data_IF_138611165299
#
_entry.id   IF_138611165299
#
_cell.length_a   1.000
_cell.length_b   1.000
_cell.length_c   1.000
_cell.angle_alpha   90.00
_cell.angle_beta   90.00
_cell.angle_gamma   90.00
#
_symmetry.space_group_name_H-M   'P 1'
#
loop_
_entity.id
_entity.type
_entity.pdbx_description
1 polymer ?
#
# COMPACT_ATOMS: atom_id res chain seq x y z
N UNK A 1 0.93 24.50 40.38
CA UNK A 1 1.89 23.59 39.43
C UNK A 1 0.81 22.75 38.59
N UNK A 2 0.97 23.11 37.03
CA UNK A 2 -0.34 22.01 36.16
C UNK A 2 -0.06 20.62 35.94
N UNK A 3 -0.98 19.96 35.52
CA UNK A 3 -0.52 18.67 35.68
C UNK A 3 0.24 18.19 34.21
N UNK A 4 1.28 17.52 34.76
CA UNK A 4 1.96 16.63 33.57
C UNK A 4 1.31 15.71 32.85
N UNK A 5 0.00 15.47 32.66
CA UNK A 5 -1.00 14.70 31.76
C UNK A 5 -0.83 14.85 30.73
N UNK A 6 -0.62 16.19 30.20
CA UNK A 6 -1.24 16.97 28.84
C UNK A 6 -0.52 16.97 27.58
N UNK A 7 0.95 16.45 28.48
CA UNK A 7 2.45 16.50 27.24
C UNK A 7 2.54 15.17 26.61
N UNK A 8 2.35 14.21 27.58
CA UNK A 8 2.36 12.84 27.49
C UNK A 8 0.96 12.37 26.21
N UNK A 9 0.23 12.45 26.24
CA UNK A 9 -0.69 12.36 25.83
C UNK A 9 -0.75 13.08 24.07
N UNK A 10 -0.05 14.14 24.11
CA UNK A 10 0.38 14.66 22.36
C UNK A 10 1.47 14.19 21.80
N UNK A 11 2.47 13.45 22.53
CA UNK A 11 3.61 13.44 22.10
C UNK A 11 3.24 11.86 21.63
N UNK A 12 2.13 10.91 22.11
CA UNK A 12 1.40 9.53 21.42
C UNK A 12 0.66 9.63 20.07
N UNK A 13 0.00 11.09 20.07
CA UNK A 13 -0.93 11.22 18.80
C UNK A 13 0.19 11.78 18.15
N UNK A 14 1.42 12.01 18.01
CA UNK A 14 2.34 12.47 17.02
C UNK A 14 2.99 10.87 16.20
N UNK A 15 2.87 10.17 17.02
CA UNK A 15 3.39 8.64 15.75
C UNK A 15 1.84 8.70 15.24
N UNK A 16 0.82 9.07 14.38
CA UNK A 16 0.18 8.93 13.41
C UNK A 16 0.93 7.70 12.69
N UNK A 17 -0.02 6.67 12.50
CA UNK A 17 -0.16 5.83 11.70
C UNK A 17 0.68 5.96 10.13
N UNK A 18 2.31 5.73 10.11
CA UNK A 18 2.97 6.19 9.17
C UNK A 18 2.86 4.99 7.96
N UNK A 19 2.07 4.73 7.25
CA UNK A 19 1.79 3.61 6.30
C UNK A 19 2.12 3.56 5.18
N UNK A 20 2.75 3.06 4.21
CA UNK A 20 3.74 2.74 2.76
C UNK A 20 3.07 1.88 2.17
N UNK A 21 2.46 1.87 1.46
CA UNK A 21 1.96 0.88 -0.06
C UNK A 21 2.87 0.92 -1.41
N UNK A 22 2.95 0.05 -1.81
CA UNK A 22 3.45 -0.04 -3.11
C UNK A 22 2.84 -1.11 -4.09
N UNK A 23 2.19 -1.01 -4.89
CA UNK A 23 1.87 -1.73 -5.66
C UNK A 23 1.97 -1.61 -7.50
N UNK A 24 2.52 -2.84 -7.68
CA UNK A 24 2.31 -3.02 -9.84
C UNK A 24 1.39 -3.67 -10.11
N UNK A 25 0.78 -2.41 -10.40
CA UNK A 25 -0.30 -2.37 -11.29
C UNK A 25 -1.11 -3.04 -12.61
N UNK A 26 0.07 -3.46 -13.08
CA UNK A 26 0.16 -3.84 -14.70
C UNK A 26 -1.13 -3.19 -15.77
N UNK A 27 -1.16 -1.38 -15.51
CA UNK A 27 -1.24 -0.39 -15.57
C UNK A 27 -2.84 0.33 -15.25
N UNK A 28 -2.46 1.41 -15.47
CA UNK A 28 -3.29 2.57 -14.74
C UNK A 28 -4.67 3.15 -15.88
N UNK A 29 -4.86 2.24 -16.58
CA UNK A 29 -5.94 2.63 -17.74
C UNK A 29 -6.97 1.13 -17.60
N UNK A 30 -6.27 0.83 -16.74
CA UNK A 30 -7.57 -0.36 -15.98
C UNK A 30 -8.97 -0.03 -15.58
N UNK A 31 -10.40 -0.46 -15.49
CA UNK A 31 -11.29 0.05 -15.41
C UNK A 31 -11.66 0.07 -13.39
N UNK A 32 -11.00 -0.98 -12.99
CA UNK A 32 -10.94 -0.83 -11.59
C UNK A 32 -9.64 -0.28 -10.89
N UNK A 33 -8.80 0.19 -11.07
CA UNK A 33 -7.70 1.13 -10.93
C UNK A 33 -7.66 1.94 -9.47
N UNK A 34 -8.49 3.08 -10.07
CA UNK A 34 -8.67 4.30 -9.61
C UNK A 34 -9.96 3.60 -8.67
N UNK A 35 -10.66 2.39 -8.12
CA UNK A 35 -11.36 2.56 -6.69
C UNK A 35 -10.40 1.02 -6.38
N UNK A 36 -9.83 1.05 -7.16
CA UNK A 36 -8.57 -0.38 -5.69
C UNK A 36 -7.84 0.95 -5.54
N UNK A 37 -7.07 1.80 -5.70
CA UNK A 37 -5.93 2.67 -5.03
C UNK A 37 -7.22 3.91 -4.20
N UNK A 38 -8.35 4.00 -4.47
CA UNK A 38 -9.02 4.64 -3.35
C UNK A 38 -9.67 3.85 -2.21
N UNK A 39 -9.66 2.89 -2.52
CA UNK A 39 -10.12 1.14 -1.55
C UNK A 39 -8.97 0.81 -0.59
N UNK A 40 -7.61 0.89 -0.85
CA UNK A 40 -6.16 1.06 -0.47
C UNK A 40 -6.26 1.91 0.64
N UNK A 41 -5.97 3.15 -0.16
CA UNK A 41 -6.08 4.85 0.84
C UNK A 41 -7.14 4.90 1.62
N UNK A 42 -8.28 4.98 1.44
CA UNK A 42 -9.63 4.62 2.37
C UNK A 42 -9.29 3.62 3.42
N UNK A 43 -8.78 2.40 3.50
CA UNK A 43 -8.39 1.57 4.57
C UNK A 43 -6.79 1.62 5.24
N UNK A 44 -6.06 1.99 4.77
CA UNK A 44 -5.16 2.19 5.24
C UNK A 44 -4.23 3.47 5.56
N UNK A 45 -4.65 4.76 4.82
CA UNK A 45 -4.40 6.03 4.46
C UNK A 45 -3.10 6.20 5.27
N UNK A 46 -2.23 6.01 3.74
CA UNK A 46 -0.97 5.61 3.50
C UNK A 46 -0.16 6.98 3.29
N UNK A 47 1.06 7.65 4.03
CA UNK A 47 1.23 8.69 3.82
C UNK A 47 2.27 8.78 2.32
N UNK A 48 2.45 7.54 1.72
CA UNK A 48 3.14 7.30 0.82
C UNK A 48 2.59 6.20 0.16
N UNK A 49 2.21 6.38 -1.19
CA UNK A 49 2.09 5.49 -2.41
C UNK A 49 2.86 5.39 -3.43
N UNK A 50 3.18 4.48 -3.34
CA UNK A 50 4.20 3.50 -4.69
C UNK A 50 3.08 3.17 -6.25
N UNK A 51 2.87 3.59 -7.11
CA UNK A 51 2.21 2.42 -8.31
C UNK A 51 3.39 2.63 -9.49
N UNK A 52 3.70 1.07 -9.57
CA UNK A 52 4.72 0.70 -10.73
C UNK A 52 3.79 0.22 -11.82
N UNK A 53 4.33 0.20 -12.98
CA UNK A 53 3.80 -0.78 -14.26
C UNK A 53 3.15 0.42 -14.70
N UNK A 54 2.45 1.64 -14.59
CA UNK A 54 1.22 2.39 -14.85
C UNK A 54 1.12 2.48 -16.27
N UNK A 55 1.96 2.19 -16.69
CA UNK A 55 2.30 2.20 -18.78
C UNK A 55 1.59 3.78 -18.96
N UNK A 56 1.63 4.83 -18.20
CA UNK A 56 1.33 6.05 -18.17
C UNK A 56 2.20 7.01 -18.10
N UNK A 57 2.49 8.07 -18.76
CA UNK A 57 3.27 9.41 -18.69
C UNK A 57 2.71 10.76 -18.62
N UNK A 58 3.64 11.97 -18.85
CA UNK A 58 3.07 12.91 -18.79
C UNK A 58 1.78 13.84 -18.50
N UNK A 59 0.88 13.86 -19.53
CA UNK A 59 -0.45 14.69 -19.17
C UNK A 59 -1.44 13.71 -18.55
N UNK A 60 -1.53 12.75 -19.19
CA UNK A 60 -2.57 11.51 -18.81
C UNK A 60 -1.96 10.66 -17.64
N UNK A 61 -0.99 10.72 -16.88
CA UNK A 61 -0.64 10.35 -15.85
C UNK A 61 -1.15 11.19 -15.09
N UNK A 62 -0.95 12.76 -15.02
CA UNK A 62 -1.22 13.61 -14.37
C UNK A 62 -2.49 13.84 -14.07
N UNK A 63 -3.62 13.81 -15.47
CA UNK A 63 -4.99 13.61 -15.03
C UNK A 63 -5.65 12.74 -14.28
N UNK A 64 -4.79 11.38 -14.33
CA UNK A 64 -5.20 10.41 -13.42
C UNK A 64 -4.67 10.38 -12.05
N UNK A 65 -3.84 10.92 -11.25
CA UNK A 65 -3.38 10.72 -10.07
C UNK A 65 -4.18 12.44 -9.16
N UNK A 66 -4.50 13.35 -10.34
CA UNK A 66 -5.15 15.06 -10.09
C UNK A 66 -6.44 14.39 -9.09
N UNK A 67 -6.74 12.76 -9.57
CA UNK A 67 -8.29 12.13 -9.61
C UNK A 67 -8.12 11.44 -8.00
N UNK A 68 -6.89 11.14 -7.44
CA UNK A 68 -6.20 10.51 -6.31
C UNK A 68 -6.50 11.45 -5.45
N UNK A 69 -6.52 11.05 -3.86
CA UNK A 69 -6.53 11.49 -2.62
C UNK A 69 -5.31 11.83 -2.23
N UNK A 70 -4.33 11.86 -3.25
CA UNK A 70 -3.19 12.82 -2.48
C UNK A 70 -2.74 14.41 -3.37
N UNK A 71 -1.95 15.13 -1.98
CA UNK A 71 -1.79 16.80 -2.51
C UNK A 71 -0.36 16.07 -3.69
N UNK A 72 0.53 15.26 -3.62
CA UNK A 72 1.79 15.59 -4.32
C UNK A 72 2.06 14.17 -5.51
N UNK A 73 2.62 14.15 -6.39
CA UNK A 73 3.01 13.48 -7.58
C UNK A 73 4.41 13.56 -7.76
N UNK A 74 5.05 12.11 -7.77
CA UNK A 74 5.97 12.24 -8.95
C UNK A 74 5.99 11.34 -9.73
N UNK A 75 6.08 11.36 -11.10
CA UNK A 75 6.05 10.69 -12.54
C UNK A 75 7.09 10.34 -12.63
N UNK A 76 7.74 9.22 -13.19
CA UNK A 76 8.44 8.74 -14.39
C UNK A 76 7.56 8.55 -15.65
N UNK A 77 8.22 8.73 -16.71
CA UNK A 77 7.21 8.90 -18.04
C UNK A 77 7.71 7.68 -18.50
N UNK A 78 6.39 7.18 -18.99
CA UNK A 78 7.34 5.65 -19.74
C UNK A 78 7.87 5.64 -21.07
N UNK A 79 8.16 5.15 -21.59
CA UNK A 79 9.19 4.08 -22.94
C UNK A 79 8.50 3.22 -23.34
N UNK A 80 7.33 3.76 -24.82
CA UNK A 80 6.47 2.98 -25.20
C UNK A 80 5.29 3.03 -24.06
N UNK A 81 4.83 1.59 -24.44
CA UNK A 81 3.59 0.98 -23.69
C UNK A 81 4.35 0.05 -22.18
N UNK A 82 5.94 0.31 -21.93
CA UNK A 82 6.15 0.15 -20.96
C UNK A 82 6.44 0.75 -19.34
N UNK A 83 6.85 0.02 -18.64
CA UNK A 83 6.75 0.68 -17.31
C UNK A 83 6.04 1.71 -16.89
N UNK A 84 6.73 2.91 -16.32
CA UNK A 84 5.91 4.28 -15.66
C UNK A 84 6.14 3.84 -14.03
N UNK A 85 5.92 4.89 -13.49
CA UNK A 85 6.94 4.58 -11.52
C UNK A 85 5.88 6.17 -11.18
N UNK A 86 5.21 5.78 -10.57
CA UNK A 86 4.50 7.18 -9.70
C UNK A 86 4.84 6.60 -8.29
N UNK A 87 5.10 7.85 -7.44
CA UNK A 87 5.07 8.18 -6.48
C UNK A 87 4.02 9.45 -5.87
N UNK A 88 3.06 9.03 -4.77
CA UNK A 88 1.93 9.75 -4.51
C UNK A 88 2.44 10.25 -3.00
N UNK A 89 1.60 11.28 -2.67
CA UNK A 89 1.84 11.74 -1.27
C UNK A 89 1.07 12.00 -0.56
N UNK A 90 0.73 12.35 1.11
CA UNK A 90 -0.50 13.31 1.18
C UNK A 90 0.48 14.17 2.91
N UNK A 91 0.30 15.22 2.18
CA UNK A 91 1.04 16.63 2.46
C UNK A 91 0.86 16.63 4.33
N UNK A 92 -0.63 16.34 4.84
CA UNK A 92 -0.72 16.22 6.34
C UNK A 92 0.55 15.37 6.98
N UNK A 93 1.22 14.01 6.20
CA UNK A 93 1.84 13.04 7.22
C UNK A 93 3.46 13.44 6.95
N UNK A 94 3.56 14.30 5.71
CA UNK A 94 4.76 13.91 5.03
C UNK A 94 5.23 15.41 4.45
N UNK A 95 6.22 15.95 4.44
CA UNK A 95 6.58 16.39 3.45
C UNK A 95 7.77 15.78 2.73
N UNK A 96 7.73 15.96 1.15
CA UNK A 96 8.16 14.98 -0.06
C UNK A 96 9.97 16.04 -0.89
N UNK A 97 10.85 15.78 -0.55
CA UNK A 97 12.02 16.65 -1.80
C UNK A 97 12.00 15.64 -2.99
N UNK A 98 12.32 15.66 -4.16
CA UNK A 98 12.61 14.85 -5.12
C UNK A 98 14.41 15.38 -5.12
N UNK A 99 15.05 14.28 -4.86
CA UNK A 99 16.58 14.32 -5.38
C UNK A 99 17.33 13.88 -6.40
N UNK A 100 16.28 12.28 -6.95
CA UNK A 100 16.76 12.26 -8.40
C UNK A 100 15.54 11.13 -8.69
N UNK A 101 15.65 10.86 -10.07
CA UNK A 101 14.80 10.07 -10.45
C UNK A 101 15.10 9.37 -12.16
N UNK A 102 15.43 7.99 -12.13
CA UNK A 102 15.73 7.52 -13.19
C UNK A 102 14.70 6.47 -14.30
N UNK A 103 14.74 5.82 -14.78
CA UNK A 103 13.83 5.19 -15.39
C UNK A 103 13.21 3.71 -14.22
N UNK A 104 14.05 3.58 -13.62
CA UNK A 104 13.99 2.53 -12.33
C UNK A 104 13.95 2.52 -11.39
N UNK A 105 14.30 4.31 -10.75
CA UNK A 105 13.82 4.50 -9.43
C UNK A 105 13.54 6.17 -9.19
N UNK A 106 12.88 6.55 -8.19
CA UNK A 106 12.62 7.72 -7.61
C UNK A 106 13.58 8.08 -6.22
N UNK A 107 14.08 9.03 -6.32
CA UNK A 107 14.90 8.92 -4.74
C UNK A 107 14.45 10.25 -4.15
N UNK A 108 13.51 10.31 -3.04
CA UNK A 108 13.42 11.39 -2.44
C UNK A 108 13.64 11.17 -1.12
N UNK A 109 13.62 12.52 -0.06
CA UNK A 109 14.03 12.92 0.79
C UNK A 109 12.58 12.99 1.85
N UNK A 110 12.18 12.09 2.85
CA UNK A 110 10.37 12.59 3.43
C UNK A 110 11.18 12.95 4.96
N UNK A 111 10.86 13.94 4.98
CA UNK A 111 10.80 14.74 6.10
C UNK A 111 9.08 14.76 6.76
N UNK A 112 8.96 14.18 8.53
CA UNK A 112 7.60 13.85 9.00
C UNK A 112 7.01 14.66 9.53
N UNK A 113 6.09 15.13 9.16
CA UNK A 113 5.34 16.38 9.38
C UNK A 113 5.13 16.36 11.14
N UNK A 114 5.55 17.32 11.78
CA UNK A 114 5.40 17.69 13.56
C UNK A 114 6.37 16.69 14.04
N UNK A 115 6.98 16.17 13.58
CA UNK A 115 8.57 15.54 14.00
C UNK A 115 10.13 16.22 13.24
N UNK A 116 11.08 15.51 14.04
CA UNK A 116 12.38 16.20 13.30
C UNK A 116 13.08 15.00 12.98
N UNK A 117 12.01 14.09 12.29
CA UNK A 117 12.39 12.54 11.85
C UNK A 117 12.50 12.92 10.14
N UNK A 118 13.83 12.85 9.46
CA UNK A 118 13.93 12.57 8.13
C UNK A 118 14.54 11.90 7.85
N UNK A 119 14.56 10.71 6.70
CA UNK A 119 15.20 10.06 6.84
C UNK A 119 14.58 9.48 4.67
N UNK A 120 15.35 9.04 3.77
CA UNK A 120 15.72 9.18 2.18
C UNK A 120 14.47 7.37 1.84
N UNK A 121 14.01 7.67 1.00
CA UNK A 121 12.96 6.83 0.28
C UNK A 121 12.94 6.43 -0.82
N UNK A 122 13.46 5.52 -1.39
CA UNK A 122 14.15 5.31 -2.94
C UNK A 122 12.71 4.01 -3.03
N UNK A 123 11.45 4.80 -4.34
CA UNK A 123 10.64 3.81 -4.96
C UNK A 123 11.49 3.34 -6.12
N UNK A 124 11.16 1.78 -6.42
CA UNK A 124 11.94 0.80 -6.99
C UNK A 124 11.00 0.10 -8.40
N UNK A 125 11.48 0.18 -9.33
CA UNK A 125 10.53 -0.57 -10.34
C UNK A 125 11.69 -1.25 -11.20
N UNK A 126 12.28 -2.41 -10.62
CA UNK A 126 13.41 -2.33 -11.77
C UNK A 126 13.20 -3.50 -12.61
N UNK A 127 13.83 -3.31 -13.77
CA UNK A 127 13.71 -3.62 -15.19
C UNK A 127 13.57 -5.18 -14.96
N UNK A 128 12.48 -5.67 -15.91
CA UNK A 128 12.49 -7.11 -16.18
C UNK A 128 13.62 -7.83 -16.88
N UNK A 129 14.98 -6.85 -17.49
CA UNK A 129 16.04 -7.67 -18.32
C UNK A 129 17.21 -7.15 -17.00
N UNK A 130 17.92 -8.56 -16.61
CA UNK A 130 18.63 -8.33 -16.08
C UNK A 130 20.09 -7.76 -16.39
N UNK A 131 20.30 -7.22 -17.72
CA UNK A 131 21.34 -6.01 -17.94
C UNK A 131 21.02 -4.97 -17.72
N UNK A 132 19.71 -4.35 -17.07
CA UNK A 132 18.88 -3.05 -16.86
C UNK A 132 18.70 -3.25 -15.65
N UNK A 133 19.16 -4.17 -14.53
CA UNK A 133 18.67 -4.78 -13.39
C UNK A 133 20.31 -3.92 -12.34
N UNK A 134 20.99 -4.38 -13.41
CA UNK A 134 22.90 -4.43 -12.99
C UNK A 134 23.40 -3.09 -12.97
N UNK A 135 22.98 -1.99 -13.98
CA UNK A 135 22.58 -0.67 -13.82
C UNK A 135 22.43 -0.35 -12.77
N UNK A 136 20.80 -0.46 -12.32
CA UNK A 136 19.96 -0.28 -11.18
C UNK A 136 21.19 -0.28 -10.11
N UNK A 137 21.75 -2.25 -9.93
CA UNK A 137 22.34 -2.38 -8.36
C UNK A 137 24.00 -1.35 -8.49
N UNK A 138 24.28 -1.10 -9.41
CA UNK A 138 25.71 -0.25 -9.07
C UNK A 138 25.66 1.07 -8.97
N UNK A 139 23.87 1.33 -9.02
CA UNK A 139 23.44 3.02 -8.94
C UNK A 139 23.30 3.25 -7.63
N UNK A 140 22.66 1.98 -7.26
CA UNK A 140 22.06 2.06 -5.62
C UNK A 140 23.48 1.38 -4.74
N UNK A 141 24.25 0.86 -5.48
CA UNK A 141 25.42 1.04 -4.23
C UNK A 141 26.44 2.30 -4.26
N UNK A 142 26.55 2.92 -5.72
CA UNK A 142 27.18 4.23 -5.35
C UNK A 142 26.60 5.34 -4.68
N UNK A 143 25.16 5.29 -4.56
CA UNK A 143 24.14 5.87 -3.90
C UNK A 143 24.56 6.26 -2.55
N UNK A 144 24.47 4.78 -1.96
CA UNK A 144 25.12 3.84 -0.59
C UNK A 144 26.41 4.66 -0.34
N UNK A 145 27.52 5.31 -1.01
CA UNK A 145 28.87 5.10 -0.97
C UNK A 145 28.67 6.91 -0.05
N UNK A 146 27.51 8.00 -1.07
CA UNK A 146 27.28 9.14 -0.75
C UNK A 146 26.65 9.65 0.62
N UNK A 147 26.22 8.94 1.28
CA UNK A 147 25.40 9.04 2.43
C UNK A 147 25.30 8.03 3.72
N UNK A 148 25.22 8.46 5.41
CA UNK A 148 24.90 7.42 5.92
C UNK A 148 23.68 8.49 6.73
N UNK A 149 22.71 8.43 6.00
CA UNK A 149 21.53 8.94 6.37
C UNK A 149 20.29 7.67 6.88
N UNK A 150 19.10 7.34 7.27
CA UNK A 150 18.28 6.52 7.70
C UNK A 150 17.47 6.20 6.12
N UNK A 151 17.26 5.04 5.88
CA UNK A 151 17.23 4.70 4.20
C UNK A 151 16.32 3.65 4.35
N UNK A 152 15.20 3.47 3.60
CA UNK A 152 14.33 2.34 2.70
C UNK A 152 14.36 2.14 1.23
N UNK A 153 14.07 1.24 1.11
CA UNK A 153 13.94 1.00 -0.52
C UNK A 153 12.67 0.01 -0.39
N UNK A 154 12.31 0.13 -1.20
CA UNK A 154 10.83 0.08 -1.56
C UNK A 154 10.11 -0.40 -2.85
N UNK A 155 9.48 -1.66 -3.40
CA UNK A 155 9.35 -1.80 -4.72
C UNK A 155 9.47 -3.05 -5.69
N UNK A 156 9.36 -3.21 -6.65
CA UNK A 156 9.00 -4.48 -7.25
C UNK A 156 10.22 -4.19 -8.03
N UNK A 157 11.37 -5.41 -7.35
CA UNK A 157 12.98 -5.35 -7.83
C UNK A 157 13.35 -6.69 -9.06
N UNK A 158 12.34 -7.24 -9.48
CA UNK A 158 12.03 -8.55 -10.84
C UNK A 158 13.11 -9.54 -10.45
N UNK A 159 13.54 -9.46 -9.76
CA UNK A 159 14.33 -10.89 -8.77
C UNK A 159 14.06 -11.51 -7.42
N UNK A 160 13.93 -12.94 -7.65
CA UNK A 160 14.21 -13.65 -6.36
C UNK A 160 15.54 -13.18 -5.16
N UNK A 161 15.76 -13.49 -4.13
CA UNK A 161 16.92 -13.37 -3.61
C UNK A 161 17.15 -15.11 -3.27
N UNK A 162 16.26 -15.87 -3.39
CA UNK A 162 16.59 -17.51 -2.50
C UNK A 162 15.98 -18.01 -3.41
N UNK A 163 15.52 -19.51 -3.08
CA UNK A 163 14.63 -20.45 -3.92
C UNK A 163 13.67 -20.50 -3.67
N UNK A 164 13.48 -20.09 -1.86
CA UNK A 164 11.85 -20.09 -1.09
C UNK A 164 11.37 -18.84 -1.88
N UNK A 165 11.52 -17.83 -2.51
CA UNK A 165 11.31 -16.40 -3.02
C UNK A 165 10.74 -16.76 -4.05
N UNK A 166 10.57 -18.25 -4.93
CA UNK A 166 9.84 -19.06 -6.08
C UNK A 166 9.30 -20.43 -5.63
N UNK A 167 8.03 -20.24 -6.75
CA UNK A 167 7.35 -21.73 -7.03
C UNK A 167 7.49 -21.60 -8.28
N UNK A 168 7.92 -22.83 -8.59
CA UNK A 168 7.70 -23.70 -10.40
C UNK A 168 8.62 -22.98 -11.03
N UNK A 169 8.23 -23.63 -12.24
CA UNK A 169 8.78 -23.14 -13.30
C UNK A 169 10.76 -23.76 -13.67
N UNK A 170 11.64 -22.52 -14.16
CA UNK A 170 12.93 -23.10 -13.88
C UNK A 170 13.47 -22.42 -12.35
N UNK A 171 14.45 -23.12 -11.68
CA UNK A 171 14.99 -22.59 -10.67
C UNK A 171 15.28 -21.11 -10.46
N UNK A 172 15.74 -20.05 -9.21
CA UNK A 172 16.34 -19.13 -9.01
C UNK A 172 17.83 -19.10 -9.79
N UNK A 173 17.93 -18.33 -10.69
CA UNK A 173 19.50 -17.52 -11.29
C UNK A 173 20.18 -17.00 -10.36
N UNK A 174 21.50 -18.35 -9.92
CA UNK A 174 22.07 -17.76 -8.97
C UNK A 174 23.06 -16.73 -8.77
N UNK A 175 23.26 -16.58 -10.46
CA UNK A 175 24.43 -15.44 -10.52
C UNK A 175 23.58 -14.25 -10.25
N UNK A 176 22.35 -13.84 -10.64
CA UNK A 176 21.66 -12.76 -10.76
C UNK A 176 20.98 -12.46 -9.41
N UNK A 177 21.04 -13.41 -8.42
CA UNK A 177 20.37 -13.47 -7.01
C UNK A 177 21.73 -12.60 -6.33
N UNK A 178 22.81 -13.60 -6.71
CA UNK A 178 24.08 -13.38 -5.64
C UNK A 178 24.50 -11.11 -6.10
N UNK A 179 24.01 -11.17 -7.49
CA UNK A 179 24.56 -9.63 -8.21
C UNK A 179 23.68 -9.04 -6.79
N UNK A 180 22.17 -9.46 -7.03
CA UNK A 180 21.67 -9.01 -6.32
C UNK A 180 21.54 -8.45 -4.71
N UNK A 181 22.05 -9.79 -3.77
CA UNK A 181 22.42 -9.39 -2.35
C UNK A 181 23.62 -8.94 -2.70
N UNK A 182 24.57 -8.70 -3.48
CA UNK A 182 25.54 -8.43 -3.45
C UNK A 182 25.56 -6.35 -3.44
N UNK A 183 24.35 -6.58 -4.00
CA UNK A 183 24.18 -4.70 -4.11
C UNK A 183 23.74 -4.33 -2.89
N UNK A 184 22.79 -5.60 -1.98
CA UNK A 184 22.12 -5.07 -0.96
C UNK A 184 23.10 -4.87 0.47
N UNK A 185 23.98 -6.23 0.05
CA UNK A 185 25.43 -6.08 1.46
C UNK A 185 25.78 -4.40 1.36
N UNK A 186 26.31 -4.48 -0.35
CA UNK A 186 26.80 -2.49 -0.12
C UNK A 186 26.06 -1.91 0.58
N UNK A 187 24.65 -1.77 0.25
CA UNK A 187 24.14 -0.67 0.84
C UNK A 187 23.61 -0.73 2.02
N UNK A 188 24.41 -1.76 2.71
CA UNK A 188 23.51 -2.29 3.81
C UNK A 188 22.09 -2.81 4.44
N UNK A 189 21.30 -3.08 3.25
CA UNK A 189 20.02 -3.31 3.18
C UNK A 189 19.50 -4.90 3.90
N UNK A 190 18.66 -4.84 4.86
CA UNK A 190 18.26 -5.75 5.23
C UNK A 190 16.58 -5.77 4.80
N UNK A 191 16.22 -7.23 4.55
CA UNK A 191 14.74 -7.53 4.16
C UNK A 191 14.23 -7.17 5.20
N UNK A 192 13.09 -6.41 5.41
CA UNK A 192 12.15 -6.23 6.98
C UNK A 192 11.12 -7.76 7.27
N UNK A 193 11.36 -8.66 5.81
CA UNK A 193 10.48 -9.60 5.75
C UNK A 193 8.87 -9.31 5.80
N UNK A 194 8.25 -10.13 5.92
CA UNK A 194 7.03 -10.28 5.87
C UNK A 194 5.47 -10.91 6.38
N UNK A 195 4.67 -10.55 6.26
CA UNK A 195 3.26 -10.82 6.93
C UNK A 195 2.14 -11.81 5.47
N UNK A 196 1.67 -12.31 5.66
CA UNK A 196 0.36 -12.59 5.08
C UNK A 196 1.37 -14.26 3.87
N UNK A 197 0.37 -13.93 2.71
CA UNK A 197 1.11 -14.70 1.91
C UNK A 197 2.22 -14.91 1.24
N UNK A 198 3.47 -15.67 1.07
CA UNK A 198 4.65 -15.90 0.47
C UNK A 198 4.88 -15.16 -0.29
N UNK A 199 4.33 -15.42 -1.77
CA UNK A 199 4.36 -14.57 -2.97
C UNK A 199 3.53 -13.72 -3.47
N UNK A 200 4.09 -12.66 -3.59
CA UNK A 200 3.68 -11.12 -3.91
C UNK A 200 3.19 -10.85 -5.64
N UNK A 201 3.59 -12.12 -6.63
CA UNK A 201 3.59 -11.89 -7.97
C UNK A 201 3.26 -13.75 -8.27
N UNK A 202 2.43 -13.75 -9.65
CA UNK A 202 2.25 -14.72 -9.86
C UNK A 202 1.62 -14.93 -11.60
N UNK A 203 2.02 -15.75 -12.45
CA UNK A 203 1.83 -15.60 -13.98
C UNK A 203 0.56 -16.27 -13.93
N UNK A 204 -0.72 -16.31 -13.12
CA UNK A 204 -2.33 -16.60 -13.17
C UNK A 204 -2.28 -18.14 -13.81
N UNK A 205 -1.02 -19.16 -14.82
CA UNK A 205 -1.65 -20.28 -15.35
C UNK A 205 -2.37 -21.58 -14.04
N UNK A 206 -2.29 -22.32 -14.23
CA UNK A 206 -2.57 -23.84 -13.89
C UNK A 206 -1.50 -24.23 -13.36
N UNK A 207 -1.46 -25.08 -12.15
CA UNK A 207 -0.84 -25.67 -11.51
C UNK A 207 0.71 -26.37 -11.91
N UNK A 208 0.06 -27.12 -13.32
CA UNK A 208 1.40 -27.28 -13.75
C UNK A 208 2.31 -26.60 -14.35
N UNK A 209 1.84 -25.23 -14.43
CA UNK A 209 2.62 -24.06 -15.31
C UNK A 209 2.75 -22.87 -14.47
N UNK A 210 2.59 -23.11 -13.34
CA UNK A 210 2.40 -22.08 -11.86
C UNK A 210 3.54 -21.36 -11.60
N UNK A 211 3.47 -20.14 -11.66
CA UNK A 211 5.29 -19.93 -11.49
C UNK A 211 4.39 -18.32 -10.23
N UNK A 212 4.94 -18.36 -8.84
CA UNK A 212 4.70 -17.66 -8.30
C UNK A 212 6.19 -17.14 -7.71
N UNK A 213 6.55 -15.90 -7.43
CA UNK A 213 7.67 -14.82 -7.01
C UNK A 213 7.77 -13.88 -5.87
N UNK A 214 8.22 -14.03 -4.65
CA UNK A 214 8.37 -12.77 -3.94
C UNK A 214 9.24 -11.96 -4.33
N UNK A 215 9.05 -10.80 -5.40
CA UNK A 215 9.80 -9.80 -6.14
C UNK A 215 9.62 -8.32 -5.14
N UNK A 216 8.35 -8.50 -4.92
CA UNK A 216 7.65 -7.05 -4.05
C UNK A 216 8.26 -6.49 -2.76
N UNK A 217 9.22 -5.83 -2.59
CA UNK A 217 9.89 -5.65 -1.11
C UNK A 217 9.94 -4.66 -0.78
N UNK A 218 10.38 -4.40 0.71
CA UNK A 218 10.81 -3.66 1.35
C UNK A 218 11.79 -3.77 2.19
N UNK A 219 13.27 -2.63 2.05
CA UNK A 219 14.53 -3.04 2.49
C UNK A 219 14.61 -1.80 3.20
N UNK A 220 15.25 -2.08 4.47
CA UNK A 220 15.60 -1.00 5.28
C UNK A 220 16.96 -0.81 5.58
N UNK A 221 18.32 -0.14 5.75
CA UNK A 221 19.50 0.49 6.52
C UNK A 221 19.30 0.07 8.46
N UNK A 222 20.34 0.00 9.03
CA UNK A 222 19.88 -0.42 10.25
C UNK A 222 19.87 0.80 10.98
N UNK A 223 19.81 2.14 10.59
CA UNK A 223 19.90 3.71 11.13
C UNK A 223 18.38 3.27 11.04
N UNK A 224 17.59 2.97 10.22
CA UNK A 224 16.37 3.13 9.84
C UNK A 224 15.61 2.26 10.43
N UNK A 225 15.74 1.13 11.19
CA UNK A 225 15.51 0.16 12.10
C UNK A 225 15.33 0.49 13.33
N UNK A 226 16.44 1.34 13.58
CA UNK A 226 16.65 1.92 15.33
C UNK A 226 15.39 3.32 15.25
N UNK A 227 14.83 3.96 14.12
CA UNK A 227 14.58 4.56 14.02
C UNK A 227 12.71 3.78 14.42
N UNK A 228 12.58 2.91 13.37
CA UNK A 228 11.44 2.11 13.21
C UNK A 228 11.28 1.03 13.71
N UNK A 229 11.51 0.32 15.05
CA UNK A 229 12.10 -0.76 15.66
C UNK A 229 10.66 -1.93 15.46
N UNK A 230 9.58 -1.30 15.23
CA UNK A 230 8.30 -2.20 15.50
C UNK A 230 7.83 -2.51 13.79
N UNK A 231 8.27 -1.76 12.67
CA UNK A 231 8.34 -1.53 11.95
C UNK A 231 7.45 -2.97 10.75
N UNK A 232 6.56 -3.49 10.50
CA UNK A 232 6.37 -4.22 9.51
C UNK A 232 5.72 -4.15 8.46
N UNK A 233 6.25 -5.58 7.48
CA UNK A 233 5.45 -5.60 6.06
C UNK A 233 4.34 -6.70 6.29
N UNK A 234 3.55 -6.34 5.47
CA UNK A 234 2.30 -7.16 5.04
C UNK A 234 1.70 -7.13 3.53
N UNK A 235 2.15 -8.68 2.90
CA UNK A 235 1.36 -9.03 1.76
C UNK A 235 -0.09 -9.11 1.81
N UNK A 236 -0.85 -7.92 0.95
CA UNK A 236 -2.15 -7.42 1.15
C UNK A 236 -2.77 -8.50 0.10
N UNK A 237 -4.14 -8.61 0.02
CA UNK A 237 -4.80 -9.76 -0.77
C UNK A 237 -4.79 -9.18 -2.23
N UNK A 238 -4.13 -10.23 -3.29
CA UNK A 238 -4.09 -9.77 -4.99
C UNK A 238 -5.36 -9.78 -5.69
N UNK A 239 -6.03 -8.61 -5.45
CA UNK A 239 -7.33 -8.85 -6.37
C UNK A 239 -7.58 -8.26 -7.69
N UNK A 240 -6.55 -7.19 -8.15
CA UNK A 240 -6.91 -6.19 -9.15
C UNK A 240 -5.24 -6.29 -10.28
N UNK A 241 -4.70 -7.34 -9.89
CA UNK A 241 -3.62 -7.38 -10.70
C UNK A 241 -2.77 -8.83 -10.85
N UNK A 242 -1.53 -9.15 -10.82
CA UNK A 242 -0.67 -10.59 -11.61
C UNK A 242 -0.35 -10.06 -9.64
N UNK A 243 0.52 -8.43 -9.21
CA UNK A 243 0.94 -8.53 -8.32
C UNK A 243 -0.26 -8.06 -6.95
N UNK A 244 0.41 -8.70 -5.59
CA UNK A 244 -0.48 -7.84 -4.50
C UNK A 244 0.21 -6.31 -4.18
N UNK A 245 -0.61 -5.80 -3.63
CA UNK A 245 -0.46 -4.91 -2.83
C UNK A 245 0.38 -5.03 -1.62
N UNK A 246 1.87 -4.14 -1.15
CA UNK A 246 2.24 -4.36 -0.27
C UNK A 246 2.27 -3.41 0.68
N UNK A 247 1.93 -3.43 1.89
CA UNK A 247 1.72 -2.71 2.93
C UNK A 247 3.22 -2.27 4.02
N UNK A 248 3.80 -1.52 4.95
CA UNK A 248 4.63 -1.07 5.27
C UNK A 248 3.81 -0.09 6.23
N UNK A 249 3.77 -0.64 7.73
CA UNK A 249 3.51 0.47 9.12
C UNK A 249 4.75 0.44 9.42
N UNK A 250 5.02 1.60 9.41
CA UNK A 250 6.40 1.99 9.94
C UNK A 250 6.22 2.27 11.91
N UNK A 251 4.64 2.62 12.25
CA UNK A 251 4.99 2.74 13.65
C UNK A 251 3.29 2.34 13.55
N UNK A 252 2.94 0.70 13.83
CA UNK A 252 1.75 -0.01 14.34
C UNK A 252 0.71 0.69 15.48
N UNK A 253 0.13 1.45 15.37
CA UNK A 253 -0.38 1.57 16.69
C UNK A 253 -1.46 0.65 17.00
N UNK A 254 -1.13 -0.03 17.98
CA UNK A 254 -2.36 -0.92 19.23
C UNK A 254 -3.57 0.20 19.12
N UNK A 255 -4.52 -0.69 18.05
CA UNK A 255 -5.65 0.13 18.09
C UNK A 255 -6.86 0.27 18.86
N UNK A 256 -6.57 1.14 19.72
CA UNK A 256 -8.12 1.73 20.70
C UNK A 256 -9.27 2.25 19.36
N UNK A 257 -10.32 1.48 19.59
CA UNK A 257 -11.60 1.20 18.74
C UNK A 257 -12.06 2.69 19.30
N UNK A 258 -12.21 3.95 18.89
CA UNK A 258 -12.65 5.20 19.26
C UNK A 258 -14.13 4.81 18.64
N UNK A 259 -15.01 5.47 18.89
CA UNK A 259 -16.53 5.16 18.60
C UNK A 259 -16.53 6.53 17.21
N UNK A 260 -17.08 5.70 16.57
CA UNK A 260 -16.86 6.62 14.82
C UNK A 260 -18.25 7.47 14.81
N UNK A 261 -18.14 8.52 14.61
CA UNK A 261 -19.19 10.06 14.39
C UNK A 261 -20.46 9.12 13.38
N UNK A 262 -21.47 9.65 13.94
CA UNK A 262 -22.29 9.19 12.38
C UNK A 262 -22.09 9.58 11.15
N UNK A 263 -21.68 9.05 10.10
CA UNK A 263 -22.05 9.88 8.55
C UNK A 263 -22.82 9.37 7.70
N UNK A 264 -23.22 10.42 6.99
CA UNK A 264 -24.70 10.66 6.29
C UNK A 264 -23.49 10.20 4.40
N UNK A 265 -24.42 9.05 4.28
CA UNK A 265 -23.93 8.34 2.81
C UNK A 265 -24.68 9.41 1.96
N UNK A 266 -24.24 10.02 0.79
CA UNK A 266 -25.42 10.59 -0.52
C UNK A 266 -26.06 9.49 -0.79
N UNK A 267 -25.50 8.73 -1.70
CA UNK A 267 -26.13 7.25 -2.13
C UNK A 267 -27.69 7.16 -1.19
N UNK A 268 -27.50 7.13 0.02
CA UNK A 268 -28.92 6.62 0.57
C UNK A 268 -30.12 7.66 0.25
N UNK A 269 -29.58 8.62 -0.92
CA UNK A 269 -30.86 9.61 -0.95
C UNK A 269 -31.51 8.69 -1.85
N UNK A 270 -30.85 8.05 -2.66
CA UNK A 270 -31.20 7.28 -4.50
C UNK A 270 -32.71 5.99 -3.83
N UNK A 271 -32.54 5.70 -2.49
CA UNK A 271 -33.65 5.07 -2.24
C UNK A 271 -34.70 5.39 -1.41
N UNK A 272 -36.01 4.86 -2.04
CA UNK A 272 -37.26 5.72 -1.79
C UNK A 272 -37.76 5.01 -0.72
N UNK A 273 -37.17 3.87 0.21
CA UNK A 273 -37.36 3.49 1.93
C UNK A 273 -36.58 4.37 2.40
N UNK A 274 -35.66 5.07 2.11
CA UNK A 274 -34.79 6.31 3.10
C UNK A 274 -35.52 7.31 3.44
N UNK A 275 -36.53 7.92 2.95
CA UNK A 275 -37.16 9.10 2.67
C UNK A 275 -38.34 8.73 3.89
N UNK A 276 -38.58 7.34 4.10
CA UNK A 276 -39.40 7.27 5.39
C UNK A 276 -38.72 7.58 6.70
N UNK A 277 -37.51 7.10 6.85
CA UNK A 277 -36.78 7.21 7.67
C UNK A 277 -36.48 8.94 8.08
N UNK A 278 -36.10 9.79 7.14
CA UNK A 278 -35.94 11.23 7.20
C UNK A 278 -37.65 11.76 7.70
N UNK A 279 -38.72 11.47 7.19
CA UNK A 279 -39.88 12.12 7.31
C UNK A 279 -40.25 11.68 8.86
N UNK A 280 -39.92 10.58 9.64
CA UNK A 280 -40.39 9.80 10.61
C UNK A 280 -39.18 10.93 11.92
N UNK A 281 -38.14 11.01 11.39
CA UNK A 281 -37.09 12.01 12.27
C UNK A 281 -37.54 13.32 12.65
N UNK A 282 -38.51 13.78 11.81
CA UNK A 282 -38.84 14.98 11.63
C UNK A 282 -40.17 15.24 11.46
N UNK A 283 -41.16 14.60 11.76
CA UNK A 283 -42.94 14.00 12.23
C UNK A 283 -42.72 14.26 13.47
N UNK A 284 -43.11 15.13 14.32
CA UNK A 284 -43.11 15.80 15.66
C UNK A 284 -42.50 16.71 16.49
N UNK A 285 -43.46 17.21 17.85
CA UNK A 285 -42.64 18.37 18.65
C UNK A 285 -41.57 17.94 18.94
N UNK A 286 -40.47 17.59 18.28
CA UNK A 286 -39.23 17.43 18.88
C UNK A 286 -38.15 18.68 18.55
N UNK A 287 -37.02 18.99 19.52
CA UNK A 287 -36.37 20.30 19.18
C UNK A 287 -35.09 19.06 18.07
N UNK A 288 -34.29 20.49 17.50
CA UNK A 288 -33.13 20.32 16.24
C UNK A 288 -32.74 18.75 17.05
N UNK A 289 -31.87 18.87 17.81
CA UNK A 289 -31.11 18.19 18.31
C UNK A 289 -31.77 16.97 18.47
N UNK A 290 -33.07 16.52 19.00
CA UNK A 290 -33.44 15.53 19.44
C UNK A 290 -33.72 14.61 17.51
N UNK A 291 -34.29 15.43 17.22
CA UNK A 291 -34.49 15.17 15.67
C UNK A 291 -33.79 14.51 14.83
N UNK A 292 -32.30 15.15 15.28
CA UNK A 292 -30.60 15.11 14.14
C UNK A 292 -30.40 13.20 15.05
N UNK A 293 -30.90 13.30 16.83
CA UNK A 293 -30.10 12.04 17.26
C UNK A 293 -30.94 10.90 16.57
N UNK A 294 -32.58 11.49 16.52
CA UNK A 294 -33.26 10.15 16.22
C UNK A 294 -32.99 9.37 14.78
N UNK A 295 -33.06 10.81 14.23
CA UNK A 295 -32.24 10.39 12.19
C UNK A 295 -31.26 9.48 12.41
N UNK A 296 -30.02 10.26 13.01
CA UNK A 296 -28.45 9.66 13.31
C UNK A 296 -28.66 7.62 13.53
N UNK A 297 -29.71 7.72 14.81
CA UNK A 297 -29.97 6.72 15.34
C UNK A 297 -30.52 5.30 14.29
N UNK A 298 -32.19 5.92 13.43
CA UNK A 298 -32.70 5.34 12.87
C UNK A 298 -32.16 5.51 11.69
N UNK A 299 -31.65 5.99 11.06
CA UNK A 299 -30.74 6.06 9.62
C UNK A 299 -29.66 4.66 9.56
N UNK A 300 -28.70 4.62 11.23
CA UNK A 300 -27.62 4.11 11.22
C UNK A 300 -28.38 2.20 11.68
N UNK A 301 -29.22 2.13 11.99
CA UNK A 301 -30.18 1.31 11.73
C UNK A 301 -30.77 0.40 10.46
N UNK A 302 -31.43 1.62 9.66
CA UNK A 302 -31.72 0.77 8.69
C UNK A 302 -30.85 0.94 7.69
N UNK A 303 -29.72 1.72 7.48
CA UNK A 303 -28.63 0.95 6.90
C UNK A 303 -28.14 -0.42 6.89
N UNK A 304 -27.87 -0.40 7.93
CA UNK A 304 -27.44 -1.89 8.62
C UNK A 304 -28.66 -3.42 8.10
N UNK A 305 -29.50 -3.04 8.30
CA UNK A 305 -30.75 -4.16 8.11
C UNK A 305 -31.20 -3.94 6.51
N UNK A 306 -30.87 -2.79 5.91
CA UNK A 306 -31.23 -2.72 4.20
C UNK A 306 -30.05 -3.41 3.07
N UNK A 307 -28.83 -2.59 3.84
CA UNK A 307 -27.41 -2.86 3.15
C UNK A 307 -27.01 -3.60 3.54
N UNK A 308 -26.82 -4.59 4.64
CA UNK A 308 -26.35 -4.91 5.64
C UNK A 308 -25.06 -3.92 5.94
N UNK A 309 -23.81 -4.94 6.53
CA UNK A 309 -22.48 -3.96 6.47
C UNK A 309 -21.50 -4.51 5.61
N UNK A 310 -21.55 -3.51 4.56
CA UNK A 310 -20.73 -3.90 2.98
C UNK A 310 -19.19 -4.04 3.33
N UNK A 311 -18.62 -3.15 4.58
CA UNK A 311 -17.86 -2.90 5.16
C UNK A 311 -17.49 -4.96 5.76
N UNK A 312 -18.03 -5.00 6.48
CA UNK A 312 -17.78 -6.83 6.82
C UNK A 312 -17.91 -8.08 5.49
N UNK A 313 -18.73 -7.62 4.41
CA UNK A 313 -18.86 -8.32 3.53
C UNK A 313 -18.06 -8.15 2.68
N UNK A 314 -17.42 -7.11 2.72
CA UNK A 314 -16.08 -6.70 1.94
C UNK A 314 -15.01 -7.56 2.46
N UNK A 315 -14.90 -7.16 4.10
CA UNK A 315 -13.63 -7.81 5.11
C UNK A 315 -13.70 -9.82 4.82
N UNK A 316 -14.92 -10.27 4.68
CA UNK A 316 -15.07 -11.44 4.64
C UNK A 316 -14.46 -11.85 3.10
N UNK A 317 -15.01 -11.61 2.17
CA UNK A 317 -14.38 -11.85 0.98
C UNK A 317 -13.27 -11.70 1.04
N UNK A 318 -12.71 -10.48 1.37
CA UNK A 318 -10.99 -10.45 1.09
C UNK A 318 -10.06 -11.31 2.53
N UNK A 319 -10.51 -11.21 3.58
CA UNK A 319 -10.23 -12.56 3.83
C UNK A 319 -10.02 -13.75 3.68
N UNK A 320 -11.01 -14.33 2.77
CA UNK A 320 -11.37 -15.72 2.42
C UNK A 320 -9.74 -15.91 1.11
N UNK A 321 -10.12 -14.37 0.23
CA UNK A 321 -9.03 -14.57 -0.71
C UNK A 321 -7.58 -14.66 0.19
N UNK A 322 -6.93 -13.87 0.94
CA UNK A 322 -6.11 -13.51 1.94
C UNK A 322 -5.59 -15.52 2.44
N UNK A 323 -6.81 -16.22 2.95
CA UNK A 323 -6.35 -17.08 2.86
C UNK A 323 -6.34 -18.18 2.53
N UNK A 324 -6.82 -18.46 1.12
CA UNK A 324 -6.96 -19.03 -0.12
C UNK A 324 -5.41 -19.22 -0.60
N UNK A 325 -4.34 -17.46 -0.83
CA UNK A 325 -3.23 -17.11 -1.38
C UNK A 325 -2.64 -17.37 -0.19
N UNK A 326 -2.70 -17.36 1.01
CA UNK A 326 -1.55 -18.16 1.59
C UNK A 326 -1.53 -19.67 1.97
N UNK A 327 -3.34 -20.53 2.03
CA UNK A 327 -2.95 -21.58 1.36
C UNK A 327 -1.73 -22.30 0.12
N UNK A 328 -2.59 -21.48 -0.65
CA UNK A 328 -1.97 -21.67 -1.66
C UNK A 328 0.05 -21.52 -2.13
N UNK A 329 0.38 -20.31 -0.98
CA UNK A 329 1.49 -20.29 -0.85
C UNK A 329 2.69 -21.33 -0.15
N UNK A 330 1.63 -22.04 0.84
CA UNK A 330 2.71 -23.03 1.96
C UNK A 330 2.41 -24.59 0.93
N UNK A 331 0.97 -24.44 0.42
CA UNK A 331 1.28 -25.80 -0.49
C UNK A 331 0.01 -25.85 -1.48
N UNK A 332 0.65 -25.60 -2.84
CA UNK A 332 0.05 -25.50 -4.14
C UNK A 332 -0.90 -26.38 -4.55
N UNK A 333 -2.16 -26.14 -5.26
CA UNK A 333 -3.28 -26.87 -5.25
C UNK A 333 -4.12 -26.50 -6.31
N UNK A 334 -4.77 -27.55 -7.20
CA UNK A 334 -5.41 -27.57 -8.19
C UNK A 334 -7.13 -26.82 -7.57
N UNK A 335 -7.02 -27.50 -6.92
CA UNK A 335 -8.37 -27.11 -5.92
C UNK A 335 -8.06 -25.51 -5.23
N UNK A 336 -7.40 -24.92 -4.68
CA UNK A 336 -6.85 -23.70 -4.02
C UNK A 336 -6.86 -22.61 -5.59
N UNK A 337 -6.36 -23.17 -6.55
CA UNK A 337 -6.74 -22.51 -7.76
C UNK A 337 -7.65 -22.32 -8.24
N UNK A 338 -8.90 -23.31 -8.21
CA UNK A 338 -10.35 -23.08 -8.57
C UNK A 338 -11.12 -22.04 -7.65
N UNK A 339 -10.91 -22.39 -5.99
CA UNK A 339 -11.47 -21.43 -5.57
C UNK A 339 -10.71 -19.75 -5.29
N UNK A 340 -10.11 -19.53 -6.07
CA UNK A 340 -9.33 -17.97 -6.66
C UNK A 340 -10.15 -17.39 -7.55
N UNK A 341 -10.48 -18.12 -8.67
CA UNK A 341 -11.43 -17.73 -10.05
C UNK A 341 -13.08 -17.28 -9.09
#
# INVERSE_FOLDING_TARGET
>A
MPPLSSKVSSLFLLLSTMNFVIWNSRGALKPNFLGHIRSLVHEYNPAIFVVMETKLGGDRAKAITDRLPFDGAIHINTIGYSRGLWLLWNSDFVEVELLAKTEQEIHIEVQVRNSRLNWLFFAIYASPRSEERSILWDNLAKVAELHKLSWVMAGDFNEPLIDEDKFGGRGVNINRSLAFKDCLDRCSMVDMGFLGPRYTWTNKRDISNLILQRIDRFFMNPEWCVMYPNARVTHLPRCHSDHCPVLMEAAPVSTVKLLRPFRFQEFWLSDISFLTIVSKAWNGNRDLSESIDCFSKDASVWNKNHFGNIHMRKRRILARIYGTQKALSNNPSSSLICLKK
#
